data_IF_438821774368
#
_entry.id   IF_438821774368
#
_cell.length_a   1.000
_cell.length_b   1.000
_cell.length_c   1.000
_cell.angle_alpha   90.00
_cell.angle_beta   90.00
_cell.angle_gamma   90.00
#
_symmetry.space_group_name_H-M   'P 1'
#
loop_
_entity.id
_entity.type
_entity.pdbx_description
1 polymer ?
#
# COMPACT_ATOMS: atom_id res chain seq x y z
N UNK A 1 -6.74 -14.73 17.04
CA UNK A 1 -7.34 -13.89 16.22
C UNK A 1 -7.25 -13.16 15.14
N UNK A 2 -7.58 -13.04 14.02
CA UNK A 2 -6.51 -12.27 12.82
C UNK A 2 -7.72 -10.77 12.98
N UNK A 3 -7.04 -9.73 13.02
CA UNK A 3 -7.71 -8.36 12.32
C UNK A 3 -8.44 -8.99 11.15
N UNK A 4 -7.79 -9.44 10.23
CA UNK A 4 -8.30 -9.67 8.52
C UNK A 4 -8.25 -11.06 8.34
N UNK A 5 -8.71 -11.87 7.94
CA UNK A 5 -8.73 -13.27 7.84
C UNK A 5 -9.29 -13.29 5.96
N UNK A 6 -8.36 -13.81 4.84
CA UNK A 6 -8.82 -14.22 3.83
C UNK A 6 -8.64 -15.57 3.50
N UNK A 7 -9.86 -16.75 3.24
CA UNK A 7 -9.18 -17.91 3.19
C UNK A 7 -10.21 -18.23 1.85
N UNK A 8 -8.88 -18.72 0.74
CA UNK A 8 -9.42 -19.41 0.13
C UNK A 8 -10.35 -18.08 -0.98
N UNK A 9 -10.20 -17.03 -1.32
CA UNK A 9 -10.91 -16.01 -1.84
C UNK A 9 -10.42 -15.89 -3.49
N UNK A 10 -11.94 -16.64 -4.23
CA UNK A 10 -11.88 -16.66 -5.25
C UNK A 10 -12.81 -15.39 -5.96
N UNK A 11 -12.56 -14.64 -7.26
CA UNK A 11 -13.24 -13.64 -7.66
C UNK A 11 -13.33 -13.77 -9.28
N UNK A 12 -14.83 -13.99 -9.89
CA UNK A 12 -14.76 -14.17 -11.72
C UNK A 12 -16.06 -12.78 -11.43
N UNK A 13 -15.80 -11.99 -12.34
CA UNK A 13 -16.59 -11.19 -12.36
C UNK A 13 -17.79 -11.94 -14.19
N UNK A 14 -18.73 -10.60 -13.79
CA UNK A 14 -19.64 -11.63 -14.96
C UNK A 14 -19.27 -11.63 -16.66
N UNK A 15 -18.03 -10.76 -16.69
CA UNK A 15 -17.08 -10.45 -17.95
C UNK A 15 -16.71 -11.85 -18.21
N UNK A 16 -16.50 -12.97 -17.21
CA UNK A 16 -14.94 -14.17 -17.25
C UNK A 16 -13.91 -13.83 -16.73
N UNK A 17 -13.81 -12.29 -16.52
CA UNK A 17 -12.41 -12.24 -15.75
C UNK A 17 -11.96 -12.59 -14.36
N UNK A 18 -11.16 -13.81 -14.25
CA UNK A 18 -11.06 -14.37 -13.19
C UNK A 18 -9.55 -13.22 -12.32
N UNK A 19 -10.22 -12.45 -11.29
CA UNK A 19 -9.39 -11.64 -10.97
C UNK A 19 -8.90 -12.00 -9.21
N UNK A 20 -9.46 -13.20 -9.02
CA UNK A 20 -8.75 -13.47 -7.33
C UNK A 20 -8.68 -15.23 -7.92
N UNK A 21 -8.23 -15.67 -7.45
CA UNK A 21 -7.37 -17.39 -7.53
C UNK A 21 -7.29 -17.96 -6.20
N UNK A 22 -7.95 -18.24 -5.42
CA UNK A 22 -7.33 -18.95 -4.26
C UNK A 22 -6.57 -18.22 -2.86
N UNK A 23 -7.00 -16.80 -3.04
CA UNK A 23 -6.30 -15.81 -2.19
C UNK A 23 -6.25 -15.91 -0.08
N UNK A 24 -5.49 -16.37 0.22
CA UNK A 24 -5.09 -16.94 1.51
C UNK A 24 -4.25 -16.31 2.24
N UNK A 25 -4.93 -15.28 3.01
CA UNK A 25 -3.50 -14.88 4.41
C UNK A 25 -4.39 -14.18 5.34
N UNK A 26 -3.51 -13.78 6.35
CA UNK A 26 -4.17 -13.14 7.76
C UNK A 26 -3.70 -12.11 8.05
N UNK A 27 -4.19 -11.03 8.34
CA UNK A 27 -3.26 -10.28 9.01
C UNK A 27 -3.86 -9.98 10.75
N UNK A 28 -2.86 -9.55 11.46
CA UNK A 28 -2.61 -9.45 13.01
C UNK A 28 -3.29 -8.70 13.33
N UNK A 29 -4.10 -8.73 14.87
CA UNK A 29 -4.13 -6.74 15.20
C UNK A 29 -2.69 -6.60 15.99
N UNK A 30 -2.89 -4.87 14.96
CA UNK A 30 -2.02 -4.16 15.36
C UNK A 30 -1.11 -4.29 14.32
N UNK A 31 -1.24 -4.84 13.61
CA UNK A 31 -0.10 -5.17 12.15
C UNK A 31 -0.17 -4.23 11.51
N UNK A 32 0.36 -3.54 10.79
CA UNK A 32 1.04 -2.46 9.45
C UNK A 32 1.59 -3.28 8.17
N UNK A 33 0.29 -3.50 7.85
CA UNK A 33 0.51 -4.77 6.57
C UNK A 33 0.14 -3.96 4.89
N UNK A 34 1.39 -4.18 4.67
CA UNK A 34 1.34 -4.07 3.05
C UNK A 34 0.53 -4.97 1.83
N UNK A 35 -0.06 -4.16 1.11
CA UNK A 35 -0.61 -5.42 -0.10
C UNK A 35 -0.15 -5.02 -1.39
N UNK A 36 0.84 -5.33 -1.92
CA UNK A 36 1.09 -4.97 -3.32
C UNK A 36 1.07 -5.98 -4.43
N UNK A 37 1.41 -5.29 -5.65
CA UNK A 37 1.32 -6.08 -6.61
C UNK A 37 0.85 -4.79 -8.24
N UNK A 38 1.15 -5.19 -9.39
CA UNK A 38 0.79 -4.48 -10.38
C UNK A 38 -0.26 -4.44 -10.90
N UNK A 39 -0.97 -2.75 -11.75
CA UNK A 39 -2.01 -2.73 -12.25
C UNK A 39 -2.86 -4.57 -12.21
N UNK A 40 -3.88 -4.65 -12.32
CA UNK A 40 -5.04 -5.87 -12.48
C UNK A 40 -4.27 -7.15 -11.67
N UNK A 41 -3.92 -6.83 -10.58
CA UNK A 41 -3.02 -8.54 -9.86
C UNK A 41 -4.19 -8.68 -8.87
N UNK A 42 -5.08 -8.05 -8.77
CA UNK A 42 -6.35 -8.17 -8.03
C UNK A 42 -6.99 -7.30 -6.53
N UNK A 43 -5.49 -6.24 -6.19
CA UNK A 43 -6.06 -5.06 -5.03
C UNK A 43 -7.56 -4.90 -4.94
N UNK A 44 -7.81 -4.11 -5.83
CA UNK A 44 -8.53 -3.43 -5.78
C UNK A 44 -10.29 -4.05 -5.92
N UNK A 45 -9.67 -5.49 -6.32
CA UNK A 45 -11.12 -7.13 -5.65
C UNK A 45 -10.85 -7.14 -4.55
N UNK A 46 -10.11 -7.72 -3.98
CA UNK A 46 -10.01 -7.75 -2.45
C UNK A 46 -10.09 -6.75 -1.25
N UNK A 47 -9.90 -5.73 -1.46
CA UNK A 47 -10.42 -4.67 -1.14
C UNK A 47 -12.16 -3.86 -0.85
N UNK A 48 -12.50 -4.89 -2.17
CA UNK A 48 -13.76 -4.33 -2.46
C UNK A 48 -15.01 -5.50 -1.46
N UNK A 49 -14.19 -6.86 -1.90
CA UNK A 49 -14.92 -7.69 -0.90
C UNK A 49 -14.59 -7.71 0.39
N UNK A 50 -13.59 -7.13 1.50
CA UNK A 50 -13.36 -6.69 2.53
C UNK A 50 -14.69 -5.99 2.50
N UNK A 51 -14.58 -4.82 1.50
CA UNK A 51 -15.70 -3.79 1.82
C UNK A 51 -17.09 -4.27 1.77
N UNK A 52 -17.05 -5.31 1.51
CA UNK A 52 -18.51 -6.03 1.30
C UNK A 52 -19.45 -5.26 -0.03
N UNK A 53 -18.73 -4.16 -0.67
CA UNK A 53 -19.20 -3.64 -2.15
C UNK A 53 -19.12 -5.00 -3.22
N UNK A 54 -18.30 -6.01 -2.92
CA UNK A 54 -18.36 -6.95 -4.00
C UNK A 54 -18.54 -8.70 -3.14
N UNK A 55 -19.39 -9.36 -3.86
CA UNK A 55 -19.08 -11.01 -3.42
C UNK A 55 -17.97 -11.32 -3.98
N UNK A 56 -17.38 -12.63 -2.98
CA UNK A 56 -16.75 -13.63 -3.01
C UNK A 56 -16.92 -14.38 -4.23
N UNK A 57 -16.77 -15.48 -5.01
CA UNK A 57 -17.37 -16.24 -5.94
C UNK A 57 -17.44 -17.62 -5.39
N UNK A 58 -16.16 -17.79 -4.39
CA UNK A 58 -16.02 -18.41 -3.50
C UNK A 58 -14.70 -18.31 -2.24
N UNK A 59 -14.67 -19.10 -1.09
CA UNK A 59 -13.96 -18.09 0.09
C UNK A 59 -14.62 -17.62 1.00
N UNK A 60 -14.28 -17.42 1.87
CA UNK A 60 -14.36 -16.64 2.90
C UNK A 60 -13.88 -15.05 3.48
N UNK A 61 -14.39 -14.31 4.01
CA UNK A 61 -13.24 -12.60 4.37
C UNK A 61 -14.12 -12.54 5.50
N UNK A 62 -13.11 -12.11 7.01
CA UNK A 62 -13.40 -12.25 7.99
C UNK A 62 -12.93 -10.61 8.18
N UNK A 63 -13.14 -9.68 9.38
CA UNK A 63 -13.14 -8.82 9.74
C UNK A 63 -12.96 -8.80 11.48
N UNK A 64 -12.08 -8.80 12.32
CA UNK A 64 -12.24 -9.23 13.89
C UNK A 64 -13.44 -10.09 14.11
N UNK A 65 -13.37 -11.22 12.98
CA UNK A 65 -14.14 -12.22 13.58
C UNK A 65 -15.59 -12.38 13.05
N UNK A 66 -15.93 -11.35 12.36
CA UNK A 66 -17.26 -11.26 11.67
C UNK A 66 -16.75 -11.40 10.03
N UNK A 67 -17.89 -12.00 10.07
CA UNK A 67 -17.80 -12.60 8.05
C UNK A 67 -18.69 -11.20 7.63
N UNK A 68 -17.70 -10.54 6.38
CA UNK A 68 -17.93 -9.50 5.50
C UNK A 68 -19.68 -9.63 4.75
N UNK A 69 -20.32 -10.86 4.48
CA UNK A 69 -21.22 -11.39 4.31
C UNK A 69 -22.53 -11.23 5.23
N UNK A 70 -22.26 -12.61 5.84
CA UNK A 70 -23.18 -13.08 6.92
C UNK A 70 -23.44 -12.07 8.17
N UNK A 71 -22.37 -11.30 8.61
CA UNK A 71 -22.48 -11.01 9.33
C UNK A 71 -21.55 -9.08 9.41
N UNK A 72 -21.76 -8.25 8.01
CA UNK A 72 -21.83 -7.56 7.48
C UNK A 72 -21.41 -6.20 8.21
N UNK A 73 -22.80 -5.98 9.37
CA UNK A 73 -22.61 -4.84 9.84
C UNK A 73 -21.77 -4.67 11.18
N UNK A 74 -21.64 -5.60 11.94
CA UNK A 74 -20.00 -6.06 12.83
C UNK A 74 -19.02 -5.58 12.45
N UNK A 75 -18.79 -6.48 10.96
CA UNK A 75 -17.67 -6.06 10.58
C UNK A 75 -17.23 -5.08 9.38
N UNK A 76 -18.55 -4.22 9.37
CA UNK A 76 -18.35 -2.83 8.77
C UNK A 76 -17.96 -1.66 9.84
N UNK A 77 -18.43 -2.45 11.05
CA UNK A 77 -18.08 -1.25 11.89
C UNK A 77 -16.51 -1.33 12.86
N UNK A 78 -16.23 -2.67 12.48
CA UNK A 78 -14.43 -2.60 12.78
C UNK A 78 -13.95 -2.13 11.57
N UNK A 79 -14.22 -1.72 10.58
CA UNK A 79 -13.42 -1.39 9.44
C UNK A 79 -13.78 0.26 9.10
N UNK A 80 -12.41 0.88 8.86
CA UNK A 80 -12.47 2.32 8.22
C UNK A 80 -11.61 1.98 7.28
N UNK A 81 -12.30 2.78 5.82
CA UNK A 81 -11.64 1.81 4.13
C UNK A 81 -11.51 3.84 3.54
N UNK A 82 -10.49 4.35 2.99
CA UNK A 82 -10.09 5.00 2.42
C UNK A 82 -9.86 4.48 0.97
N UNK A 83 -11.16 4.90 0.00
CA UNK A 83 -11.30 4.61 -1.39
C UNK A 83 -9.70 5.34 -2.07
N UNK A 84 -9.49 4.26 -3.39
CA UNK A 84 -8.59 4.69 -4.41
C UNK A 84 -9.68 6.25 -5.20
N UNK A 85 -10.54 6.32 -5.48
CA UNK A 85 -11.56 7.48 -6.13
C UNK A 85 -12.07 8.48 -5.24
N UNK A 86 -12.08 9.60 -5.58
CA UNK A 86 -12.24 10.35 -4.59
C UNK A 86 -14.24 10.78 -4.77
N UNK A 87 -14.73 10.60 -3.80
CA UNK A 87 -16.16 10.42 -3.73
C UNK A 87 -16.18 11.21 -2.45
N UNK A 88 -17.13 12.14 -2.98
CA UNK A 88 -17.31 13.49 -2.02
C UNK A 88 -18.69 13.38 -1.73
N UNK A 89 -19.75 14.17 -0.98
CA UNK A 89 -20.91 14.84 -1.21
C UNK A 89 -20.75 16.53 -1.24
N UNK A 90 -20.90 17.16 -2.22
CA UNK A 90 -20.95 18.88 -2.59
C UNK A 90 -21.47 19.26 -2.01
N UNK A 91 -22.59 19.16 -1.21
CA UNK A 91 -23.83 19.80 -0.08
C UNK A 91 -22.98 20.51 1.32
N UNK A 92 -22.35 19.79 1.65
CA UNK A 92 -21.91 19.62 3.04
C UNK A 92 -20.53 20.29 3.25
N UNK A 93 -20.56 21.08 4.47
CA UNK A 93 -19.30 20.82 5.01
C UNK A 93 -18.44 20.26 5.36
N UNK A 94 -17.20 19.52 5.59
CA UNK A 94 -16.21 19.18 6.20
C UNK A 94 -16.82 18.82 7.33
N UNK A 95 -17.04 19.29 8.47
CA UNK A 95 -17.42 18.90 9.87
C UNK A 95 -19.02 18.43 9.32
N UNK A 96 -20.15 18.44 9.16
CA UNK A 96 -21.06 18.10 8.39
C UNK A 96 -20.96 16.86 8.13
N UNK A 97 -20.00 16.70 7.45
CA UNK A 97 -20.00 15.43 6.53
C UNK A 97 -18.96 14.63 7.35
N UNK A 98 -18.13 14.98 8.53
CA UNK A 98 -17.99 14.10 9.74
C UNK A 98 -18.76 13.57 10.76
N UNK A 99 -19.77 14.34 10.99
CA UNK A 99 -20.84 14.09 11.96
C UNK A 99 -21.74 13.45 11.25
N UNK A 100 -22.29 13.63 9.79
CA UNK A 100 -23.27 12.61 9.40
C UNK A 100 -22.39 11.62 9.19
N UNK A 101 -21.36 11.25 8.65
CA UNK A 101 -20.51 9.52 8.60
C UNK A 101 -20.71 9.33 10.31
N UNK A 102 -20.45 10.19 11.44
CA UNK A 102 -20.29 9.54 12.38
C UNK A 102 -21.78 9.03 13.37
N UNK A 103 -22.60 9.33 12.37
CA UNK A 103 -24.04 9.57 12.71
C UNK A 103 -24.52 7.35 12.22
N UNK A 104 -23.96 7.72 10.97
CA UNK A 104 -23.86 6.39 10.25
C UNK A 104 -23.15 5.06 11.12
N UNK A 105 -22.21 5.57 11.61
CA UNK A 105 -21.78 4.38 12.67
C UNK A 105 -22.26 4.49 13.96
N UNK A 106 -23.25 5.22 14.49
CA UNK A 106 -24.40 5.30 15.47
C UNK A 106 -23.32 6.01 16.92
N UNK A 107 -21.74 6.97 16.21
CA UNK A 107 -21.19 7.37 17.43
C UNK A 107 -21.91 8.97 17.79
N UNK A 108 -22.19 9.58 18.82
CA UNK A 108 -23.44 10.38 19.14
C UNK A 108 -21.72 11.46 19.90
N UNK A 109 -22.48 12.76 20.22
CA UNK A 109 -21.29 13.56 20.96
C UNK A 109 -20.07 13.63 20.13
N UNK A 110 -19.45 13.37 19.07
CA UNK A 110 -18.33 13.02 18.64
C UNK A 110 -17.15 14.12 17.87
N UNK A 111 -17.73 15.36 18.17
CA UNK A 111 -16.84 16.74 17.98
C UNK A 111 -15.65 16.69 18.91
N UNK A 112 -15.56 16.41 19.79
CA UNK A 112 -13.56 16.40 19.85
C UNK A 112 -12.86 15.48 19.21
N UNK A 113 -13.31 14.13 18.88
CA UNK A 113 -13.05 13.44 18.13
C UNK A 113 -12.66 13.60 16.51
N UNK A 114 -13.74 14.79 15.97
CA UNK A 114 -13.51 15.69 14.89
C UNK A 114 -12.84 16.33 15.09
N UNK A 115 -12.69 17.44 15.82
CA UNK A 115 -11.65 18.63 15.87
C UNK A 115 -10.03 17.47 15.66
N UNK A 116 -9.66 16.27 16.44
CA UNK A 116 -8.22 15.86 16.77
C UNK A 116 -8.01 15.57 15.17
N UNK A 117 -9.64 14.92 14.51
CA UNK A 117 -9.11 14.49 12.91
C UNK A 117 -8.94 15.47 12.10
N UNK A 118 -9.26 16.67 12.22
CA UNK A 118 -9.17 18.05 11.58
C UNK A 118 -8.14 18.65 11.80
N UNK A 119 -7.44 18.73 13.03
CA UNK A 119 -6.29 19.15 12.93
C UNK A 119 -5.02 18.22 13.09
N UNK A 120 -5.41 16.70 13.23
CA UNK A 120 -3.81 16.25 12.83
C UNK A 120 -3.77 15.73 11.38
N UNK A 121 -4.96 16.41 10.29
CA UNK A 121 -4.67 16.41 9.03
C UNK A 121 -4.65 17.94 8.58
N UNK A 122 -4.62 18.51 9.17
CA UNK A 122 -4.48 19.88 8.58
C UNK A 122 -5.44 20.56 8.01
N UNK A 123 -6.38 20.36 8.29
CA UNK A 123 -7.71 20.86 7.93
C UNK A 123 -8.93 21.54 9.19
N UNK A 124 -8.26 21.69 9.99
CA UNK A 124 -8.80 22.35 11.35
C UNK A 124 -9.35 23.99 10.77
N UNK A 125 -8.70 24.76 9.62
CA UNK A 125 -9.07 25.64 9.55
C UNK A 125 -9.94 25.50 8.06
N UNK A 126 -10.18 24.87 7.73
CA UNK A 126 -11.51 24.24 6.68
C UNK A 126 -12.56 23.80 7.16
N UNK A 127 -12.66 23.26 8.66
CA UNK A 127 -13.81 22.54 8.62
C UNK A 127 -15.27 22.93 8.88
N UNK A 128 -15.29 23.82 8.05
CA UNK A 128 -16.72 24.90 7.86
C UNK A 128 -16.50 25.12 6.57
N UNK A 129 -15.71 24.95 5.36
CA UNK A 129 -15.36 24.66 4.05
C UNK A 129 -16.42 24.11 3.50
N UNK A 130 -17.08 24.62 2.53
CA UNK A 130 -18.09 23.44 1.32
C UNK A 130 -16.71 22.30 1.14
N UNK A 131 -17.24 21.45 0.79
CA UNK A 131 -16.38 20.55 0.10
C UNK A 131 -16.18 20.32 -1.06
N UNK A 132 -16.76 21.28 -2.33
CA UNK A 132 -16.65 22.35 -3.19
C UNK A 132 -15.11 23.20 -3.33
N UNK A 133 -15.26 23.34 -2.04
CA UNK A 133 -13.90 24.56 -2.37
C UNK A 133 -12.53 24.01 -1.88
N UNK A 134 -12.61 22.51 -1.51
CA UNK A 134 -11.63 22.31 -1.23
C UNK A 134 -10.26 21.79 -2.46
N UNK A 135 -9.11 21.27 -2.38
CA UNK A 135 -8.09 21.02 -3.14
C UNK A 135 -8.25 19.47 -3.39
N UNK A 136 -7.75 18.22 -4.11
CA UNK A 136 -7.95 17.29 -4.69
C UNK A 136 -7.38 16.99 -2.81
N UNK A 137 -6.14 17.03 -2.90
CA UNK A 137 -5.24 16.67 -1.89
C UNK A 137 -6.79 16.95 -0.33
N UNK A 138 -6.89 17.94 -0.41
CA UNK A 138 -7.44 18.57 1.17
C UNK A 138 -8.86 17.34 0.75
N UNK A 139 -9.62 17.02 0.09
CA UNK A 139 -10.68 16.30 -0.64
C UNK A 139 -10.28 14.45 0.20
N UNK A 140 -8.92 14.64 -0.27
CA UNK A 140 -8.30 13.08 0.06
C UNK A 140 -7.70 12.93 1.48
N UNK A 141 -7.71 14.18 2.54
CA UNK A 141 -7.80 14.27 3.82
C UNK A 141 -9.03 13.82 4.45
N UNK A 142 -10.00 14.86 4.45
CA UNK A 142 -11.45 14.59 4.70
C UNK A 142 -12.07 12.88 4.08
N UNK A 143 -11.75 12.04 3.21
CA UNK A 143 -12.31 10.50 3.51
C UNK A 143 -11.18 9.93 4.30
N UNK A 144 -9.78 10.21 4.27
CA UNK A 144 -9.32 10.08 5.41
C UNK A 144 -9.84 10.13 7.32
N UNK A 145 -10.12 11.47 6.88
CA UNK A 145 -11.31 11.83 8.35
C UNK A 145 -12.67 10.92 8.26
N UNK A 146 -13.15 10.51 7.34
CA UNK A 146 -14.53 10.00 7.09
C UNK A 146 -14.05 8.24 7.55
N UNK A 147 -13.09 7.86 6.85
CA UNK A 147 -12.77 6.20 7.26
C UNK A 147 -12.42 6.16 9.21
N UNK A 148 -11.94 7.08 9.75
CA UNK A 148 -11.64 7.26 10.93
C UNK A 148 -12.65 7.70 11.86
N UNK A 149 -13.71 8.36 11.53
CA UNK A 149 -14.32 8.98 12.21
C UNK A 149 -15.44 8.12 13.32
N UNK A 150 -15.31 7.15 13.47
CA UNK A 150 -15.98 5.80 14.34
C UNK A 150 -14.82 5.21 15.09
N UNK A 151 -13.93 5.73 14.93
CA UNK A 151 -12.54 4.72 15.69
C UNK A 151 -12.23 3.52 15.18
N UNK A 152 -12.39 2.79 13.80
CA UNK A 152 -12.43 0.68 13.68
C UNK A 152 -11.04 0.61 14.23
N UNK A 153 -11.28 -0.97 14.67
CA UNK A 153 -9.82 -1.18 14.80
C UNK A 153 -9.32 -1.44 13.63
N UNK A 154 -9.81 -1.15 12.72
CA UNK A 154 -9.24 -2.05 11.15
C UNK A 154 -9.45 -0.49 10.25
N UNK A 155 -8.18 -0.33 9.48
CA UNK A 155 -7.94 0.88 8.95
C UNK A 155 -7.56 0.40 7.28
N UNK A 156 -8.00 0.62 6.55
CA UNK A 156 -7.43 0.23 5.04
C UNK A 156 -7.53 1.50 4.35
N UNK A 157 -6.19 1.58 3.81
CA UNK A 157 -5.90 2.47 2.80
C UNK A 157 -5.59 2.23 1.52
N UNK A 158 -6.53 2.34 0.68
CA UNK A 158 -6.36 2.27 -0.84
C UNK A 158 -5.48 3.03 -2.07
N UNK A 159 -3.99 2.84 -1.90
CA UNK A 159 -3.59 4.40 -2.52
C UNK A 159 -3.66 5.51 -1.82
N UNK A 160 -3.45 6.09 -0.48
CA UNK A 160 -3.89 7.10 0.49
C UNK A 160 -3.39 8.31 -0.86
N UNK A 161 -2.06 7.92 -0.53
CA UNK A 161 -1.30 9.34 -0.87
C UNK A 161 -0.87 9.80 -2.87
N UNK A 162 -1.73 8.83 -3.65
CA UNK A 162 -1.99 9.12 -4.99
C UNK A 162 -2.50 10.78 -5.15
N UNK A 163 -1.22 11.90 -6.04
CA UNK A 163 -2.03 12.87 -6.39
C UNK A 163 -2.05 13.70 -4.86
N UNK A 164 -1.28 13.18 -3.81
CA UNK A 164 -0.72 14.48 -2.61
C UNK A 164 0.47 14.81 -2.84
N UNK A 165 0.87 15.80 -2.38
CA UNK A 165 2.22 16.45 -2.13
C UNK A 165 3.12 15.73 -1.24
N UNK A 166 4.27 15.97 -1.26
CA UNK A 166 5.60 15.16 -0.22
C UNK A 166 5.39 15.86 1.33
N UNK A 167 5.00 17.01 1.79
CA UNK A 167 4.90 17.37 3.04
C UNK A 167 3.48 17.30 3.41
N UNK A 168 2.12 16.97 2.53
CA UNK A 168 0.74 16.12 3.14
C UNK A 168 1.37 14.81 3.17
N UNK A 169 1.54 14.07 2.52
CA UNK A 169 2.02 12.49 2.56
C UNK A 169 2.51 12.57 4.29
N UNK A 170 4.00 13.34 4.18
CA UNK A 170 4.39 12.65 5.62
C UNK A 170 4.12 12.89 6.71
N UNK A 171 2.67 14.08 6.58
CA UNK A 171 1.76 14.82 7.92
C UNK A 171 0.69 13.04 7.87
N UNK A 172 -0.11 12.55 7.04
CA UNK A 172 -0.84 11.73 6.93
C UNK A 172 -0.14 10.25 7.28
N UNK A 173 1.41 9.91 7.05
CA UNK A 173 1.90 8.80 7.38
C UNK A 173 2.59 9.18 8.92
N UNK A 174 2.75 9.47 9.48
CA UNK A 174 2.40 10.54 10.50
C UNK A 174 1.68 10.54 11.68
N UNK A 175 0.72 10.66 11.01
CA UNK A 175 -0.97 10.44 11.52
C UNK A 175 -1.33 8.81 11.31
N UNK A 176 -1.15 8.40 10.61
CA UNK A 176 -1.71 6.25 10.78
C UNK A 176 -0.82 5.77 11.37
N UNK A 177 0.78 6.15 10.97
CA UNK A 177 1.81 5.74 12.46
C UNK A 177 1.30 5.85 13.67
N UNK A 178 1.31 6.92 14.31
CA UNK A 178 0.40 6.76 15.48
C UNK A 178 -0.69 6.14 16.00
N UNK A 179 -1.47 5.98 15.22
CA UNK A 179 -2.93 5.30 15.10
C UNK A 179 -2.29 3.80 14.95
N UNK A 180 -1.58 3.11 14.07
CA UNK A 180 -0.98 1.80 14.76
C UNK A 180 -0.51 1.69 15.43
N UNK A 181 0.39 2.34 16.24
CA UNK A 181 1.03 2.49 17.71
C UNK A 181 -0.26 2.18 18.60
N UNK A 182 -0.89 3.22 18.88
CA UNK A 182 -2.15 2.88 19.49
C UNK A 182 -3.39 1.54 19.42
N UNK A 183 -2.71 0.86 18.33
CA UNK A 183 -3.17 -0.71 18.49
C UNK A 183 -4.50 -0.95 17.19
N UNK A 184 -4.16 0.43 16.35
CA UNK A 184 -5.17 -0.09 15.07
C UNK A 184 -4.16 -0.99 14.24
N UNK A 185 -5.11 -1.83 13.42
CA UNK A 185 -4.34 -2.49 12.69
C UNK A 185 -4.74 -1.73 11.37
N UNK A 186 -3.73 -1.79 10.20
CA UNK A 186 -3.70 -1.12 8.89
C UNK A 186 -3.36 -2.08 7.83
N UNK A 187 -3.93 -1.66 6.86
CA UNK A 187 -3.81 -2.78 5.65
C UNK A 187 -3.74 -1.62 4.96
N UNK A 188 -2.05 -1.15 4.28
CA UNK A 188 -1.78 -0.27 2.82
C UNK A 188 -1.99 -1.36 1.80
N UNK A 189 -2.72 -0.63 0.48
CA UNK A 189 -2.13 -0.41 -0.88
C UNK A 189 -1.24 0.57 -1.47
N UNK A 190 0.12 0.56 -1.93
CA UNK A 190 0.76 1.95 -2.81
C UNK A 190 1.61 0.61 -4.00
N UNK A 191 1.64 1.83 -4.86
CA UNK A 191 2.57 2.00 -5.64
C UNK A 191 3.80 2.62 -5.43
N UNK A 192 3.73 3.55 -4.30
CA UNK A 192 5.29 3.54 -3.90
C UNK A 192 5.90 2.66 -3.03
N UNK A 193 6.51 2.07 -3.45
CA UNK A 193 7.35 0.95 -2.34
C UNK A 193 7.88 1.02 -1.58
N UNK A 194 8.81 2.78 -1.38
CA UNK A 194 9.45 2.95 -0.24
C UNK A 194 8.64 3.32 0.97
N UNK A 195 6.88 3.36 0.81
CA UNK A 195 6.32 3.89 1.90
C UNK A 195 6.03 1.92 2.44
N UNK A 196 5.56 1.18 1.52
CA UNK A 196 5.89 -0.15 1.87
C UNK A 196 7.11 -0.27 3.11
N UNK A 197 7.89 -0.29 2.02
CA UNK A 197 8.99 -0.53 3.00
C UNK A 197 8.94 0.37 4.13
N UNK A 198 8.92 1.24 4.72
CA UNK A 198 8.93 2.15 5.90
C UNK A 198 7.92 1.94 6.81
N UNK A 199 6.62 1.59 6.38
CA UNK A 199 5.64 1.27 7.15
C UNK A 199 5.26 -0.30 7.79
N UNK A 200 5.42 -0.62 6.82
CA UNK A 200 4.59 -2.45 6.78
C UNK A 200 5.95 -3.63 7.56
N UNK A 201 5.31 -4.28 8.35
CA UNK A 201 5.87 -5.08 8.91
C UNK A 201 5.91 -6.64 8.20
N UNK A 202 5.23 -6.81 7.49
CA UNK A 202 4.47 -7.75 6.27
C UNK A 202 4.01 -7.21 5.21
N UNK A 203 4.13 -7.77 4.07
CA UNK A 203 4.05 -7.81 2.86
C UNK A 203 3.45 -8.68 2.09
N UNK A 204 2.29 -8.72 1.55
CA UNK A 204 1.54 -9.88 0.81
C UNK A 204 2.19 -9.10 -0.66
N UNK A 205 2.04 -9.83 -1.56
CA UNK A 205 2.59 -9.62 -3.02
C UNK A 205 1.50 -10.50 -3.80
N UNK A 206 0.91 -9.85 -4.40
CA UNK A 206 -0.24 -10.76 -5.26
C UNK A 206 0.43 -10.18 -7.31
N UNK A 207 -0.15 -11.42 -7.92
CA UNK A 207 -0.09 -11.30 -9.34
C UNK A 207 -1.02 -12.55 -9.96
N UNK A 208 -1.49 -11.09 -10.81
CA UNK A 208 -2.52 -12.59 -11.68
C UNK A 208 -3.86 -13.29 -10.89
N UNK A 209 -4.15 -12.83 -9.43
CA UNK A 209 -5.12 -12.86 -8.72
C UNK A 209 -4.55 -13.92 -7.57
N UNK A 210 -3.08 -14.10 -7.38
CA UNK A 210 -2.46 -15.11 -6.49
C UNK A 210 -1.28 -13.96 -6.08
N UNK A 211 -1.42 -14.92 -4.60
CA UNK A 211 -0.55 -14.73 -3.16
C UNK A 211 0.84 -14.90 -4.28
N UNK A 212 2.10 -14.17 -4.45
CA UNK A 212 3.42 -15.04 -5.56
C UNK A 212 4.20 -14.90 -4.27
N UNK A 213 4.03 -13.82 -2.84
CA UNK A 213 4.78 -13.71 -1.73
C UNK A 213 4.19 -13.13 -0.54
N UNK A 214 4.44 -13.44 1.12
CA UNK A 214 3.45 -13.41 1.92
C UNK A 214 4.78 -13.59 2.97
N UNK A 215 5.52 -12.57 3.34
CA UNK A 215 6.50 -12.20 4.37
C UNK A 215 6.75 -10.87 5.15
N UNK A 216 7.55 -10.99 6.12
CA UNK A 216 8.39 -9.76 6.97
C UNK A 216 8.98 -9.20 5.84
N UNK A 217 8.62 -7.85 5.66
CA UNK A 217 9.48 -6.39 4.90
C UNK A 217 11.09 -7.15 5.69
N UNK A 218 11.83 -7.28 6.07
CA UNK A 218 12.70 -6.76 6.92
C UNK A 218 13.44 -8.96 6.33
N UNK A 219 12.47 -9.61 5.59
CA UNK A 219 13.06 -10.67 5.34
C UNK A 219 13.22 -10.93 3.48
N UNK A 220 12.26 -10.24 3.12
CA UNK A 220 11.75 -10.17 1.87
C UNK A 220 13.15 -9.41 1.17
N UNK A 221 13.83 -7.70 2.02
CA UNK A 221 15.20 -7.26 2.11
C UNK A 221 16.35 -8.01 2.32
N UNK A 222 16.17 -9.07 3.25
CA UNK A 222 17.35 -9.98 3.74
C UNK A 222 17.46 -10.86 2.14
N UNK A 223 16.41 -11.64 1.71
CA UNK A 223 16.24 -12.64 0.70
C UNK A 223 17.15 -11.59 -0.69
N UNK A 224 17.29 -10.68 -0.92
CA UNK A 224 17.99 -9.90 -2.07
C UNK A 224 18.94 -9.22 -1.08
N UNK A 225 20.17 -10.49 -0.70
CA UNK A 225 21.02 -10.27 -0.33
C UNK A 225 22.47 -9.66 -0.74
N UNK A 226 21.84 -8.82 -1.83
CA UNK A 226 22.94 -8.55 -3.23
C UNK A 226 23.15 -6.96 -2.69
N UNK A 227 24.37 -6.55 -2.96
CA UNK A 227 24.53 -5.02 -2.62
C UNK A 227 24.60 -4.67 -4.40
N UNK A 228 23.35 -3.48 -4.44
CA UNK A 228 22.85 -2.95 -5.48
C UNK A 228 24.20 -1.50 -5.98
N UNK A 229 24.78 -1.78 -7.36
CA UNK A 229 25.52 -0.55 -7.65
C UNK A 229 24.10 -0.22 -8.95
N UNK A 230 23.72 1.23 -8.33
CA UNK A 230 23.17 2.27 -9.24
C UNK A 230 24.09 3.46 -10.07
N UNK A 231 23.88 3.95 -11.02
CA UNK A 231 24.37 4.63 -12.18
C UNK A 231 23.98 4.87 -13.16
N UNK A 232 24.73 6.18 -13.36
CA UNK A 232 23.85 6.64 -15.23
C UNK A 232 25.11 6.43 -16.07
N UNK A 233 24.71 5.97 -17.45
CA UNK A 233 25.94 5.85 -18.28
C UNK A 233 24.49 6.26 -19.83
N UNK A 234 25.28 6.60 -21.01
CA UNK A 234 25.23 6.37 -22.25
C UNK A 234 25.68 5.23 -22.71
N UNK A 235 26.08 4.22 -22.44
CA UNK A 235 26.85 3.08 -23.00
C UNK A 235 26.28 1.78 -22.46
N UNK A 236 26.01 1.08 -23.50
CA UNK A 236 25.70 0.10 -23.71
C UNK A 236 26.67 -1.10 -22.23
N UNK A 237 25.98 -1.95 -21.53
CA UNK A 237 26.75 -2.56 -20.56
C UNK A 237 27.49 -3.98 -21.06
N UNK A 238 28.97 -4.72 -20.68
CA UNK A 238 29.19 -5.49 -20.74
C UNK A 238 28.50 -6.73 -21.21
N UNK A 239 28.38 -7.82 -21.96
CA UNK A 239 27.78 -8.99 -21.74
C UNK A 239 27.88 -10.12 -20.55
N UNK A 240 28.57 -9.27 -20.20
CA UNK A 240 29.26 -10.21 -18.92
C UNK A 240 28.25 -9.98 -17.47
N UNK A 241 27.62 -8.73 -17.76
CA UNK A 241 26.59 -7.82 -16.54
C UNK A 241 25.21 -8.13 -16.73
N UNK A 242 24.76 -8.60 -18.41
CA UNK A 242 23.74 -8.07 -18.61
C UNK A 242 22.80 -9.36 -18.17
N UNK A 243 23.16 -10.43 -17.57
CA UNK A 243 22.40 -11.42 -16.61
C UNK A 243 22.12 -10.79 -15.37
N UNK A 244 22.97 -9.57 -14.96
CA UNK A 244 22.50 -9.18 -13.49
C UNK A 244 22.19 -7.55 -13.25
N UNK A 245 22.02 -7.11 -14.52
CA UNK A 245 22.13 -5.62 -15.12
C UNK A 245 20.41 -5.35 -15.18
N UNK A 246 20.42 -3.80 -14.85
CA UNK A 246 18.77 -3.22 -15.43
C UNK A 246 19.46 -2.31 -15.83
N UNK A 247 18.65 -2.04 -17.19
CA UNK A 247 18.89 -0.48 -17.31
C UNK A 247 17.29 0.51 -17.86
N UNK A 248 17.21 0.97 -17.39
CA UNK A 248 16.22 2.49 -18.09
C UNK A 248 16.51 3.64 -18.54
N UNK A 249 16.85 3.30 -19.72
CA UNK A 249 17.22 5.12 -20.26
C UNK A 249 18.88 5.48 -20.07
N UNK A 250 19.28 6.11 -19.29
CA UNK A 250 20.78 6.11 -18.43
C UNK A 250 20.31 5.78 -17.53
N UNK A 251 20.01 4.97 -16.91
CA UNK A 251 20.07 4.65 -15.40
C UNK A 251 20.43 3.16 -15.31
N UNK A 252 21.31 2.75 -15.09
CA UNK A 252 21.96 1.59 -14.74
C UNK A 252 22.14 0.52 -13.34
N UNK A 253 21.41 -0.56 -13.08
CA UNK A 253 21.67 -0.81 -11.75
C UNK A 253 21.80 -2.48 -12.03
N UNK A 254 23.07 -2.34 -11.09
CA UNK A 254 23.99 -4.12 -11.18
C UNK A 254 23.91 -4.55 -9.84
N UNK A 255 23.31 -5.72 -9.53
CA UNK A 255 23.34 -6.71 -8.47
C UNK A 255 24.82 -7.14 -8.36
N UNK A 256 25.11 -7.00 -7.04
CA UNK A 256 26.76 -7.45 -6.49
C UNK A 256 26.26 -8.41 -5.39
N UNK A 257 27.27 -9.66 -5.08
CA UNK A 257 27.02 -10.70 -4.26
C UNK A 257 27.37 -9.74 -3.11
N UNK A 258 28.60 -8.76 -3.43
CA UNK A 258 29.37 -8.90 -1.83
C UNK A 258 29.82 -7.76 -2.21
N UNK A 259 31.12 -7.08 -1.52
CA UNK A 259 32.02 -6.50 -1.39
C UNK A 259 33.13 -6.36 -3.04
N UNK A 260 33.72 -7.64 -2.53
CA UNK A 260 34.27 -8.08 -3.70
C UNK A 260 33.99 -8.40 -4.94
N UNK A 261 32.53 -8.62 -4.95
CA UNK A 261 31.82 -8.20 -6.39
C UNK A 261 31.68 -7.25 -7.16
N UNK A 262 31.43 -6.12 -5.73
CA UNK A 262 31.11 -4.61 -6.42
C UNK A 262 32.54 -4.23 -7.57
N UNK A 263 33.76 -4.57 -6.59
CA UNK A 263 35.40 -4.50 -7.09
C UNK A 263 35.17 -5.08 -8.64
N UNK A 264 35.12 -6.01 -8.81
CA UNK A 264 34.79 -6.96 -10.21
C UNK A 264 34.22 -5.99 -11.15
N UNK A 265 32.93 -5.90 -10.47
CA UNK A 265 31.81 -4.87 -11.07
C UNK A 265 32.51 -4.10 -11.90
N UNK A 266 33.41 -3.37 -11.43
CA UNK A 266 33.29 -1.63 -11.41
C UNK A 266 34.72 -1.76 -12.44
N UNK A 267 35.56 -2.97 -11.98
CA UNK A 267 36.62 -3.32 -12.98
C UNK A 267 36.15 -3.84 -14.06
N UNK A 268 34.98 -4.66 -14.47
CA UNK A 268 34.40 -4.81 -16.47
C UNK A 268 34.08 -3.78 -17.07
N UNK A 269 33.19 -2.98 -15.88
CA UNK A 269 32.64 -1.57 -16.24
C UNK A 269 34.02 -0.63 -16.98
N UNK A 270 34.65 -0.49 -16.07
CA UNK A 270 36.25 0.36 -16.43
C UNK A 270 37.05 -0.79 -18.15
N UNK A 271 36.96 -1.74 -17.94
CA UNK A 271 37.69 -2.00 -19.38
C UNK A 271 36.99 -2.36 -20.25
N UNK A 272 35.43 -2.10 -20.04
CA UNK A 272 34.98 -2.15 -21.23
C UNK A 272 34.37 -0.79 -21.33
N UNK A 273 35.31 0.28 -21.34
CA UNK A 273 35.15 1.79 -21.45
C UNK A 273 33.83 2.39 -21.03
N UNK A 274 32.84 1.63 -20.22
CA UNK A 274 31.69 2.36 -19.79
C UNK A 274 31.49 3.50 -18.90
N UNK A 275 31.74 4.84 -19.06
CA UNK A 275 31.59 6.15 -18.07
C UNK A 275 30.31 5.54 -16.91
N UNK A 276 30.67 5.44 -15.71
CA UNK A 276 29.92 5.58 -14.73
C UNK A 276 29.87 6.95 -14.08
N UNK A 277 28.55 7.72 -13.85
CA UNK A 277 28.04 9.22 -13.65
C UNK A 277 27.38 8.43 -12.05
N UNK A 278 27.50 9.48 -11.11
CA UNK A 278 26.39 9.68 -10.26
C UNK A 278 26.11 7.73 -9.50
N UNK A 279 27.38 7.32 -9.38
CA UNK A 279 27.43 6.05 -8.47
C UNK A 279 27.01 5.86 -7.17
N UNK A 280 26.12 5.33 -6.71
CA UNK A 280 25.38 4.83 -5.82
C UNK A 280 25.78 3.46 -5.03
N UNK A 281 25.65 2.85 -4.20
CA UNK A 281 26.43 1.77 -3.79
C UNK A 281 25.72 1.65 -2.48
N UNK A 282 24.78 0.67 -2.85
CA UNK A 282 23.49 0.15 -1.47
C UNK A 282 22.89 -1.03 -1.61
N UNK A 283 22.32 -1.52 -0.39
CA UNK A 283 21.33 -2.29 -0.42
C UNK A 283 20.15 -2.37 -1.15
N UNK A 284 19.57 -4.08 -1.58
CA UNK A 284 18.48 -4.16 -2.62
C UNK A 284 17.07 -3.56 -1.61
N UNK A 285 16.89 -2.82 -2.06
CA UNK A 285 15.69 -1.96 -1.79
C UNK A 285 14.29 -2.96 -2.44
N UNK A 286 13.08 -2.50 -1.90
CA UNK A 286 11.30 -2.93 -1.89
C UNK A 286 11.21 -2.90 -3.32
N UNK A 287 11.83 -2.34 -4.29
CA UNK A 287 11.32 -2.29 -5.69
C UNK A 287 12.24 -3.05 -6.14
N UNK A 288 13.64 -3.58 -5.96
CA UNK A 288 13.97 -4.27 -6.66
C UNK A 288 13.70 -5.69 -6.28
N UNK A 289 13.55 -6.59 -5.14
CA UNK A 289 12.26 -7.24 -4.82
C UNK A 289 11.23 -7.61 -5.29
N UNK A 290 10.59 -6.74 -5.33
CA UNK A 290 9.12 -6.65 -6.15
C UNK A 290 9.79 -6.78 -7.40
N UNK A 291 10.29 -5.99 -8.25
CA UNK A 291 10.55 -6.53 -9.64
C UNK A 291 10.78 -7.96 -9.88
N UNK A 292 12.49 -8.44 -9.04
CA UNK A 292 12.60 -9.82 -8.60
C UNK A 292 11.25 -10.57 -9.04
N UNK A 293 10.62 -10.75 -7.96
CA UNK A 293 9.05 -11.48 -7.94
C UNK A 293 8.27 -11.41 -8.89
N UNK A 294 7.90 -9.98 -9.25
CA UNK A 294 7.07 -9.96 -10.53
C UNK A 294 7.68 -10.22 -12.02
N UNK A 295 9.32 -10.80 -11.92
CA UNK A 295 9.13 -11.06 -13.54
C UNK A 295 10.03 -12.21 -13.24
N UNK A 296 9.91 -12.74 -12.09
CA UNK A 296 9.97 -14.46 -12.25
C UNK A 296 9.49 -15.11 -12.96
N UNK A 297 9.51 -16.12 -14.01
CA UNK A 297 8.18 -16.73 -14.62
C UNK A 297 8.47 -17.95 -12.85
N UNK A 298 6.76 -18.17 -13.43
CA UNK A 298 6.64 -19.68 -12.49
C UNK A 298 6.69 -20.64 -12.99
N UNK A 299 8.30 -21.30 -12.85
CA UNK A 299 8.31 -22.61 -13.39
C UNK A 299 7.56 -23.79 -12.77
#
# INVERSE_FOLDING_TARGET
MSAISFQQVEKTYGSGVRALDGVSFDVQPGEFFGLLGPNGAGKTSLISILAGLARATRGKVTVMGHDVVDDYAAARKSLGIVPQELVFDPFFSVRETLRIQSGYFGVRNNDAWIDELLASLGLADKANANMRQLSGGMKRRVLVAQALVHRPPVIVLDEPTAGVDVELRQTLWQFIARLNREGHTVLLTTHYLEEAEALCQRIAMLKQGKVVALERTSVLLASTANTMLRFKTDHALPASLAARARVTGRSAQVSARDAADVEVVLAQLREAGVPVEDLEIGRADLEDVFLNIMTAEHQ
#
